data_IF_232363561380
#
_entry.id   IF_232363561380
#
_cell.length_a   1.000
_cell.length_b   1.000
_cell.length_c   1.000
_cell.angle_alpha   90.00
_cell.angle_beta   90.00
_cell.angle_gamma   90.00
#
_symmetry.space_group_name_H-M   'P 1'
#
loop_
_entity.id
_entity.type
_entity.pdbx_description
1 polymer ?
#
# COMPACT_ATOMS: atom_id res chain seq x y z
N UNK A 1 -9.93 19.89 4.70
CA UNK A 1 -9.97 18.25 4.28
C UNK A 1 -9.35 18.33 2.50
N UNK A 2 -8.48 17.62 2.19
CA UNK A 2 -8.23 17.50 0.66
C UNK A 2 -6.52 17.08 1.00
N UNK A 3 -5.66 16.49 1.32
CA UNK A 3 -4.58 15.86 1.57
C UNK A 3 -4.49 14.41 1.50
N UNK A 4 -5.61 13.83 2.65
CA UNK A 4 -5.87 12.90 2.57
C UNK A 4 -6.45 11.78 1.83
N UNK A 5 -7.12 12.35 0.96
CA UNK A 5 -7.85 11.48 -0.05
C UNK A 5 -7.08 11.79 -1.54
N UNK A 6 -6.55 12.60 -1.62
CA UNK A 6 -5.35 12.43 -3.16
C UNK A 6 -3.97 11.62 -2.79
N UNK A 7 -3.94 11.54 -1.65
CA UNK A 7 -3.08 10.54 -1.15
C UNK A 7 -3.46 9.15 -1.58
N UNK A 8 -4.86 8.76 -0.81
CA UNK A 8 -5.52 7.73 -1.07
C UNK A 8 -6.28 6.97 -2.59
N UNK A 9 -5.99 8.14 -2.96
CA UNK A 9 -6.09 7.99 -4.64
C UNK A 9 -5.19 7.87 -5.02
N UNK A 10 -4.04 8.74 -4.47
CA UNK A 10 -2.32 7.79 -5.74
C UNK A 10 -1.95 6.62 -5.34
N UNK A 11 -2.47 6.20 -4.12
CA UNK A 11 -2.13 4.57 -3.58
C UNK A 11 -3.49 3.60 -3.38
N UNK A 12 -4.21 4.15 -4.15
CA UNK A 12 -5.60 3.57 -4.02
C UNK A 12 -5.16 2.23 -4.76
N UNK A 13 -4.83 2.11 -5.92
CA UNK A 13 -3.81 1.22 -6.81
C UNK A 13 -3.02 0.09 -6.36
N UNK A 14 -2.37 0.62 -5.11
CA UNK A 14 -1.29 -0.51 -4.46
C UNK A 14 -1.85 -1.28 -3.30
N UNK A 15 -2.96 -0.57 -2.89
CA UNK A 15 -3.80 -1.04 -1.51
C UNK A 15 -4.63 -1.88 -2.48
N UNK A 16 -5.23 -1.76 -3.42
CA UNK A 16 -6.11 -2.88 -3.89
C UNK A 16 -4.97 -4.18 -4.64
N UNK A 17 -3.81 -3.77 -5.15
CA UNK A 17 -3.44 -5.01 -4.90
C UNK A 17 -2.68 -5.44 -4.18
N UNK A 18 -2.26 -5.28 -2.79
CA UNK A 18 -1.73 -5.47 -1.54
C UNK A 18 -3.03 -6.44 -1.31
N UNK A 19 -4.06 -6.27 -1.07
CA UNK A 19 -5.49 -6.90 -1.10
C UNK A 19 -5.54 -7.93 -1.82
N UNK A 20 -5.84 -8.20 -3.03
CA UNK A 20 -5.13 -8.94 -3.71
C UNK A 20 -4.66 -9.80 -4.18
N UNK A 21 -3.05 -9.82 -3.58
CA UNK A 21 -2.01 -10.69 -3.19
C UNK A 21 -2.11 -11.36 -2.12
N UNK A 22 -3.05 -10.88 -1.27
CA UNK A 22 -3.25 -11.16 0.20
C UNK A 22 -4.32 -12.36 -0.09
N UNK A 23 -5.35 -11.94 -1.14
CA UNK A 23 -6.37 -12.96 -1.24
C UNK A 23 -6.11 -14.11 -1.65
N UNK A 24 -5.08 -13.92 -3.10
CA UNK A 24 -4.24 -15.36 -3.48
C UNK A 24 -3.31 -15.55 -2.86
N UNK A 25 -3.39 -15.73 -1.65
CA UNK A 25 -2.46 -16.50 -0.63
C UNK A 25 -1.03 -16.12 -0.23
N UNK A 26 -0.74 -15.19 -0.76
CA UNK A 26 1.02 -14.27 -0.37
C UNK A 26 0.90 -14.24 1.06
N UNK A 27 1.56 -14.18 1.26
CA UNK A 27 2.40 -14.05 2.63
C UNK A 27 2.24 -12.60 2.98
N UNK A 28 1.65 -11.72 4.18
CA UNK A 28 1.78 -10.27 4.06
C UNK A 28 3.44 -9.82 4.18
N UNK A 29 4.10 -10.04 4.62
CA UNK A 29 5.56 -9.96 3.52
C UNK A 29 5.79 -9.53 2.43
N UNK A 30 5.67 -10.75 1.86
CA UNK A 30 5.52 -10.76 0.20
C UNK A 30 4.66 -9.85 -0.25
N UNK A 31 3.60 -9.99 0.01
CA UNK A 31 2.71 -8.89 -0.70
C UNK A 31 3.09 -7.45 -0.59
N UNK A 32 3.75 -6.92 0.99
CA UNK A 32 4.39 -5.76 0.84
C UNK A 32 5.26 -5.22 -0.20
N UNK A 33 6.46 -6.35 0.22
CA UNK A 33 7.49 -6.28 -0.69
C UNK A 33 7.28 -6.23 -1.99
N UNK A 34 5.97 -6.80 -2.66
CA UNK A 34 5.76 -6.79 -4.32
C UNK A 34 5.33 -5.00 -4.28
N UNK A 35 4.87 -4.96 -3.50
CA UNK A 35 4.01 -3.16 -4.04
C UNK A 35 5.10 -2.31 -3.72
N UNK A 36 5.21 -2.28 -2.56
CA UNK A 36 6.77 -1.71 -2.54
C UNK A 36 7.24 -1.39 -3.48
N UNK A 37 7.85 -2.64 -4.34
CA UNK A 37 8.79 -2.95 -5.47
C UNK A 37 8.77 -2.19 -6.81
N UNK A 38 7.22 -1.96 -7.06
CA UNK A 38 6.17 -1.47 -8.31
C UNK A 38 6.69 -0.18 -7.72
N UNK A 39 6.52 0.69 -6.60
CA UNK A 39 6.85 2.01 -6.22
C UNK A 39 8.27 2.43 -5.64
N UNK A 40 8.93 1.50 -6.49
CA UNK A 40 10.58 2.64 -6.34
C UNK A 40 10.75 3.80 -6.59
N UNK A 41 10.14 4.50 -7.47
CA UNK A 41 10.24 5.91 -8.05
C UNK A 41 9.56 6.72 -6.95
N UNK A 42 8.82 6.26 -5.91
CA UNK A 42 8.54 7.29 -4.60
C UNK A 42 9.38 7.86 -4.22
N UNK A 43 9.38 9.34 -3.50
CA UNK A 43 10.14 9.84 -2.63
C UNK A 43 9.96 8.98 -0.98
N UNK A 44 10.75 8.93 0.26
CA UNK A 44 10.80 8.72 1.36
C UNK A 44 9.40 9.19 1.79
N UNK A 45 9.17 10.21 1.53
CA UNK A 45 7.79 10.67 2.39
C UNK A 45 6.39 9.61 1.91
N UNK A 46 6.65 9.38 0.48
CA UNK A 46 5.35 9.08 -0.20
C UNK A 46 5.37 7.26 0.22
N UNK A 47 6.86 6.85 0.39
CA UNK A 47 7.49 5.32 1.04
C UNK A 47 6.12 5.36 2.08
N UNK A 48 7.13 5.82 3.07
CA UNK A 48 6.33 6.20 4.59
C UNK A 48 4.51 6.24 4.33
N UNK A 49 4.11 6.81 3.79
CA UNK A 49 2.87 7.09 3.52
C UNK A 49 1.89 5.77 3.01
N UNK A 50 2.90 5.39 1.98
CA UNK A 50 2.24 3.60 1.48
C UNK A 50 2.65 2.77 2.28
N UNK A 51 3.60 2.53 3.07
CA UNK A 51 3.77 1.73 4.17
C UNK A 51 2.86 1.60 5.27
N UNK A 52 2.22 3.25 5.86
CA UNK A 52 1.36 3.28 6.86
C UNK A 52 -0.11 2.88 6.23
N UNK A 53 -0.65 3.19 5.13
CA UNK A 53 -1.70 2.62 4.85
C UNK A 53 -2.07 1.13 4.15
N UNK A 54 -0.66 0.75 4.27
CA UNK A 54 -0.64 -1.08 4.09
C UNK A 54 -0.91 -1.64 5.42
N UNK A 55 -0.28 -1.20 6.51
CA UNK A 55 -0.40 -1.38 7.73
C UNK A 55 -1.89 -0.97 8.54
N UNK A 56 -2.57 0.29 7.91
CA UNK A 56 -3.89 0.36 8.52
C UNK A 56 -4.62 -0.68 8.21
N UNK A 57 -4.29 -1.36 6.40
CA UNK A 57 -5.65 -2.15 5.77
C UNK A 57 -5.25 -3.90 6.63
N UNK A 58 -4.14 -3.96 7.36
CA UNK A 58 -3.95 -5.14 7.80
C UNK A 58 -4.71 -5.12 9.11
N UNK A 59 -4.90 -3.98 9.86
CA UNK A 59 -5.35 -3.92 11.37
C UNK A 59 -7.02 -3.52 10.79
N UNK A 60 -7.32 -3.58 9.76
CA UNK A 60 -8.89 -3.46 9.64
C UNK A 60 -9.90 -4.73 9.02
N UNK A 61 -9.09 -5.86 8.95
CA UNK A 61 -9.43 -6.86 8.48
C UNK A 61 -8.62 -7.87 9.60
#
# INVERSE_FOLDING_TARGET
MNNQTTIDNTFAAAIEMYRRLRQYGQTSPLARISVEARYTTLTTAQRHLLRQLIARTESAN
#
